data_IF_000476301342
#
_entry.id   IF_000476301342
#
_cell.length_a   1.000
_cell.length_b   1.000
_cell.length_c   1.000
_cell.angle_alpha   90.00
_cell.angle_beta   90.00
_cell.angle_gamma   90.00
#
_symmetry.space_group_name_H-M   'P 1'
#
loop_
_entity.id
_entity.type
_entity.pdbx_description
1 polymer ?
#
# COMPACT_ATOMS: atom_id res chain seq x y z
N UNK A 1 20.59 -10.13 -1.99
CA UNK A 1 18.89 -9.90 -1.36
C UNK A 1 18.92 -9.46 0.23
N UNK A 2 18.76 -8.16 0.88
CA UNK A 2 18.61 -8.02 2.43
C UNK A 2 17.94 -9.29 3.23
N UNK A 3 18.24 -9.60 4.15
CA UNK A 3 17.38 -10.70 5.22
C UNK A 3 16.23 -10.24 5.61
N UNK A 4 15.53 -8.57 5.71
CA UNK A 4 14.13 -8.22 5.63
C UNK A 4 13.11 -8.26 4.46
N UNK A 5 13.88 -8.91 3.47
CA UNK A 5 12.79 -9.70 2.18
C UNK A 5 13.01 -11.06 2.13
N UNK A 6 13.11 -11.99 3.07
CA UNK A 6 12.86 -13.08 2.87
C UNK A 6 12.75 -13.66 4.41
N UNK A 7 12.06 -14.93 4.44
CA UNK A 7 12.03 -15.37 5.51
C UNK A 7 12.88 -16.38 6.61
N UNK A 8 13.09 -16.78 7.37
CA UNK A 8 14.39 -17.44 7.76
C UNK A 8 14.42 -19.00 7.53
N UNK A 9 13.27 -19.51 7.58
CA UNK A 9 13.09 -20.62 7.17
C UNK A 9 13.03 -21.54 5.38
N UNK A 10 12.93 -20.44 4.94
CA UNK A 10 12.91 -20.28 3.43
C UNK A 10 11.34 -20.48 2.35
N UNK A 11 10.36 -20.30 3.07
CA UNK A 11 8.95 -20.43 3.01
C UNK A 11 8.79 -19.59 2.14
N UNK A 12 9.10 -18.10 2.29
CA UNK A 12 8.82 -17.56 1.00
C UNK A 12 9.89 -16.37 1.27
N UNK A 13 9.93 -15.52 -0.15
CA UNK A 13 11.31 -14.79 -0.30
C UNK A 13 10.26 -13.98 -1.37
N UNK A 14 10.84 -12.25 -1.29
CA UNK A 14 10.39 -11.41 -1.71
C UNK A 14 10.86 -10.72 -2.84
N UNK A 15 10.30 -10.78 -3.90
CA UNK A 15 10.89 -10.40 -5.13
C UNK A 15 10.38 -8.69 -5.66
N UNK A 16 9.56 -8.54 -5.08
CA UNK A 16 9.77 -6.95 -5.30
C UNK A 16 9.12 -5.77 -3.70
N UNK A 17 9.04 -4.83 -4.15
CA UNK A 17 8.45 -3.82 -2.71
C UNK A 17 7.94 -2.53 -3.52
N UNK A 18 6.51 -2.16 -2.85
CA UNK A 18 5.62 -1.26 -3.34
C UNK A 18 5.45 -0.32 -1.72
N UNK A 19 5.41 1.06 -1.95
CA UNK A 19 5.34 1.58 -0.83
C UNK A 19 3.72 2.47 -0.54
N UNK A 20 3.12 2.11 0.31
CA UNK A 20 2.00 3.36 0.60
C UNK A 20 2.01 4.61 0.83
N UNK A 21 1.00 5.32 -0.58
CA UNK A 21 1.30 6.40 -1.19
C UNK A 21 -0.25 6.85 -0.55
N UNK A 22 -0.25 8.27 -1.42
CA UNK A 22 -1.91 8.14 -1.47
C UNK A 22 -2.21 9.09 -2.85
N UNK A 23 -2.97 8.68 -3.45
CA UNK A 23 -3.71 9.27 -4.71
C UNK A 23 -4.65 10.41 -4.50
N UNK A 24 -4.20 11.62 -5.31
CA UNK A 24 -5.34 12.49 -5.32
C UNK A 24 -5.94 12.40 -6.97
N UNK A 25 -7.07 13.08 -6.66
CA UNK A 25 -7.37 13.45 -8.53
C UNK A 25 -7.80 14.80 -8.37
N UNK A 26 -6.75 15.43 -9.08
CA UNK A 26 -6.07 16.87 -9.37
C UNK A 26 -7.71 17.71 -9.13
N UNK A 27 -8.46 17.58 -9.89
CA UNK A 27 -9.52 18.51 -10.19
C UNK A 27 -10.48 18.55 -9.00
N UNK A 28 -10.58 17.22 -8.13
CA UNK A 28 -11.27 17.31 -6.80
C UNK A 28 -10.75 17.57 -5.59
N UNK A 29 -9.26 17.11 -5.52
CA UNK A 29 -8.23 18.33 -4.70
C UNK A 29 -8.52 19.44 -4.69
N UNK A 30 -8.12 20.01 -5.80
CA UNK A 30 -8.45 21.35 -5.65
C UNK A 30 -10.00 22.13 -5.10
N UNK A 31 -11.00 21.76 -6.04
CA UNK A 31 -12.21 22.25 -5.66
C UNK A 31 -12.66 21.85 -4.28
N UNK A 32 -12.44 20.65 -3.82
CA UNK A 32 -12.97 19.59 -2.09
C UNK A 32 -11.83 20.22 -1.09
N UNK A 33 -10.52 20.46 -1.83
CA UNK A 33 -9.80 20.43 -0.16
C UNK A 33 -8.88 21.39 -1.09
N UNK A 34 -8.90 22.77 -1.48
CA UNK A 34 -7.83 23.77 -1.90
C UNK A 34 -6.71 23.51 -2.37
N UNK A 35 -6.38 22.23 -2.96
CA UNK A 35 -5.04 21.49 -3.85
C UNK A 35 -3.86 21.32 -2.85
N UNK A 36 -4.61 21.23 -1.24
CA UNK A 36 -3.55 20.92 -0.70
C UNK A 36 -3.30 19.61 -0.36
N UNK A 37 -2.37 18.80 -0.70
CA UNK A 37 -1.99 17.25 -0.65
C UNK A 37 -1.58 17.10 0.80
N UNK A 38 -1.77 15.87 1.64
CA UNK A 38 -1.16 15.05 2.50
C UNK A 38 -0.65 14.87 2.57
N UNK A 39 0.35 15.81 3.39
CA UNK A 39 1.81 15.23 3.82
C UNK A 39 1.93 14.57 5.08
N UNK A 40 0.49 14.25 6.18
CA UNK A 40 1.11 13.35 6.94
C UNK A 40 -0.27 12.62 6.67
N UNK A 41 -0.77 10.87 7.60
CA UNK A 41 -1.97 10.41 7.51
C UNK A 41 -2.93 11.53 8.08
N UNK A 42 -2.43 12.13 9.01
CA UNK A 42 -3.44 12.91 10.33
C UNK A 42 -3.89 14.02 9.62
N UNK A 43 -3.26 14.83 8.46
CA UNK A 43 -3.83 15.56 7.39
C UNK A 43 -5.56 15.39 6.67
N UNK A 44 -5.32 13.48 6.82
CA UNK A 44 -6.85 13.22 6.28
C UNK A 44 -7.75 13.23 7.08
N UNK A 45 -7.79 13.39 8.21
CA UNK A 45 -8.69 13.65 9.67
C UNK A 45 -9.52 15.28 9.37
N UNK A 46 -8.85 15.60 8.68
CA UNK A 46 -9.69 17.14 8.72
C UNK A 46 -10.75 17.78 8.53
N UNK A 47 -11.69 18.03 9.04
CA UNK A 47 -13.36 18.24 8.50
C UNK A 47 -13.25 18.59 6.57
N UNK A 48 -12.26 19.09 6.32
CA UNK A 48 -12.51 19.23 4.89
C UNK A 48 -12.44 18.18 3.56
N UNK A 49 -11.93 16.86 4.44
CA UNK A 49 -12.10 15.25 3.58
C UNK A 49 -13.25 14.72 4.10
N UNK A 50 -14.21 15.25 4.84
CA UNK A 50 -15.45 14.43 5.03
C UNK A 50 -16.21 13.74 3.63
N UNK A 51 -16.65 12.62 3.07
CA UNK A 51 -16.78 11.86 2.02
C UNK A 51 -16.46 12.03 1.13
N UNK A 52 -14.67 12.68 0.97
CA UNK A 52 -14.01 12.48 0.21
C UNK A 52 -12.91 12.10 -0.22
N UNK A 53 -12.93 10.34 0.90
CA UNK A 53 -12.04 9.49 0.66
C UNK A 53 -12.62 8.45 0.14
N UNK A 54 -11.92 7.25 -0.52
CA UNK A 54 -12.04 6.09 -0.73
C UNK A 54 -11.34 5.00 -0.03
N UNK A 55 -11.31 4.19 0.42
CA UNK A 55 -10.35 3.49 1.10
C UNK A 55 -10.32 1.92 0.76
N UNK A 56 -9.41 1.30 0.33
CA UNK A 56 -9.37 -0.57 -0.47
C UNK A 56 -9.64 -1.02 1.14
N UNK A 57 -10.45 -2.03 0.92
CA UNK A 57 -11.56 -2.46 2.28
C UNK A 57 -10.20 -3.28 2.75
N UNK A 58 -10.15 -3.26 4.25
CA UNK A 58 -8.94 -4.03 5.25
C UNK A 58 -9.17 -5.45 5.10
N UNK A 59 -10.25 -5.52 4.75
CA UNK A 59 -10.78 -7.07 5.26
C UNK A 59 -11.06 -7.44 3.80
N UNK A 60 -10.88 -6.77 2.69
CA UNK A 60 -11.43 -7.82 1.24
C UNK A 60 -9.35 -7.43 0.78
N UNK A 61 -8.54 -6.64 1.16
CA UNK A 61 -7.21 -6.09 0.56
C UNK A 61 -6.35 -6.36 1.02
N UNK A 62 -5.26 -6.35 0.76
CA UNK A 62 -3.97 -6.43 1.42
C UNK A 62 -3.07 -5.40 1.74
N UNK A 63 -3.71 -4.37 0.96
CA UNK A 63 -3.30 -3.23 0.84
C UNK A 63 -3.94 -2.06 1.96
N UNK A 64 -5.48 -2.79 2.20
CA UNK A 64 -6.03 -2.16 3.11
C UNK A 64 -5.74 -2.49 4.76
N UNK A 65 -5.43 -3.80 5.11
CA UNK A 65 -5.31 -4.45 6.11
C UNK A 65 -3.38 -4.27 6.36
N UNK A 66 -2.83 -3.72 5.16
CA UNK A 66 -1.64 -3.02 5.83
C UNK A 66 -1.41 -1.56 6.17
N UNK A 67 -2.55 -0.92 5.47
CA UNK A 67 -2.50 0.17 5.75
C UNK A 67 -3.46 0.55 7.30
N UNK A 68 -4.03 -0.20 7.72
CA UNK A 68 -4.50 -0.02 9.54
C UNK A 68 -3.19 -0.59 9.85
N UNK A 69 -2.33 -1.69 9.93
CA UNK A 69 -1.17 -2.11 10.41
C UNK A 69 -0.57 -1.29 10.76
N UNK A 70 0.14 -0.45 9.67
CA UNK A 70 0.75 1.16 9.27
C UNK A 70 0.11 1.86 10.50
N UNK A 71 -1.11 2.48 10.30
CA UNK A 71 -1.12 3.25 11.76
C UNK A 71 -0.57 2.75 13.04
N UNK A 72 -0.84 1.54 13.50
CA UNK A 72 -0.42 0.94 14.84
C UNK A 72 0.95 1.29 15.52
N UNK A 73 1.67 0.61 14.31
CA UNK A 73 2.95 0.92 13.91
C UNK A 73 3.62 2.47 14.13
N UNK A 74 2.75 3.38 13.25
CA UNK A 74 3.10 4.97 13.47
C UNK A 74 2.61 5.13 15.27
N UNK A 75 2.05 4.59 16.10
CA UNK A 75 1.45 5.08 17.08
C UNK A 75 2.25 3.87 18.19
N UNK A 76 3.60 3.62 18.04
CA UNK A 76 4.27 2.77 18.87
C UNK A 76 3.66 1.21 19.17
N UNK A 77 2.72 0.30 18.72
CA UNK A 77 2.21 -0.37 18.17
C UNK A 77 1.06 -0.21 19.40
N UNK A 78 0.43 0.79 20.07
CA UNK A 78 -0.98 1.65 20.39
C UNK A 78 -1.85 1.41 19.53
N UNK A 79 -2.68 0.29 20.31
CA UNK A 79 -3.90 -0.29 19.29
C UNK A 79 -5.12 0.62 19.62
N UNK A 80 -5.12 1.16 20.61
CA UNK A 80 -6.45 2.42 20.76
C UNK A 80 -6.18 3.72 20.24
N UNK A 81 -5.23 3.96 20.37
CA UNK A 81 -4.33 5.09 19.68
C UNK A 81 -4.86 5.01 17.88
N UNK A 82 -4.51 3.96 17.47
CA UNK A 82 -4.65 3.71 15.52
C UNK A 82 -6.09 3.01 15.89
N UNK A 83 -6.49 2.95 16.82
CA UNK A 83 -8.45 2.32 16.20
C UNK A 83 -8.89 3.68 16.13
N UNK A 84 -9.02 4.43 17.29
CA UNK A 84 -9.16 6.10 17.34
C UNK A 84 -8.60 6.83 16.00
N UNK A 85 -7.67 6.68 15.54
CA UNK A 85 -7.52 7.49 14.68
C UNK A 85 -7.99 7.05 13.19
N UNK A 86 -8.23 5.23 12.94
CA UNK A 86 -9.10 4.95 11.85
C UNK A 86 -10.44 5.29 12.21
N UNK A 87 -10.86 5.05 13.39
CA UNK A 87 -12.85 5.71 13.96
C UNK A 87 -13.36 7.17 13.18
N UNK A 88 -12.03 7.85 13.47
CA UNK A 88 -11.92 9.73 12.89
C UNK A 88 -11.74 9.62 10.69
N UNK A 89 -10.56 8.93 10.98
CA UNK A 89 -10.64 8.65 9.19
C UNK A 89 -12.13 8.32 8.72
N UNK A 90 -12.90 7.17 9.31
CA UNK A 90 -13.66 6.70 9.09
C UNK A 90 -15.25 7.73 8.71
N UNK A 91 -15.14 8.29 9.10
CA UNK A 91 -15.83 9.25 9.21
C UNK A 91 -15.03 10.27 7.67
N UNK A 92 -14.88 10.51 6.99
CA UNK A 92 -14.34 11.06 6.13
C UNK A 92 -13.87 10.11 4.86
N UNK A 93 -14.11 8.63 5.00
CA UNK A 93 -14.74 7.68 4.09
C UNK A 93 -15.92 7.46 3.42
N UNK A 94 -15.77 7.92 2.35
CA UNK A 94 -17.15 7.59 1.47
C UNK A 94 -17.56 6.37 1.06
N UNK A 95 -16.71 5.65 0.61
CA UNK A 95 -17.11 4.53 0.36
C UNK A 95 -15.34 3.46 0.63
N UNK A 96 -15.58 1.84 1.09
CA UNK A 96 -14.61 0.85 0.88
C UNK A 96 -14.88 0.12 -0.21
N UNK A 97 -13.53 0.00 -1.78
CA UNK A 97 -13.47 -0.68 -2.45
C UNK A 97 -12.87 -1.54 -2.26
N UNK A 98 -13.44 -2.62 -3.49
CA UNK A 98 -13.05 -4.02 -3.28
C UNK A 98 -12.10 -4.72 -3.42
N UNK A 99 -10.90 -3.56 -4.28
CA UNK A 99 -9.60 -4.09 -4.77
C UNK A 99 -8.76 -2.79 -4.70
N UNK A 100 -7.54 -2.64 -4.44
CA UNK A 100 -6.43 -1.24 -4.22
C UNK A 100 -6.57 -0.94 -5.75
N UNK A 101 -6.99 -1.38 -7.25
CA UNK A 101 -6.24 -0.87 -8.57
C UNK A 101 -8.09 -0.49 -8.73
N UNK A 102 -8.81 -0.62 -8.30
CA UNK A 102 -10.66 -0.48 -8.31
C UNK A 102 -10.51 0.92 -7.62
N UNK A 103 -10.05 1.30 -6.21
CA UNK A 103 -10.08 2.21 -5.65
C UNK A 103 -9.30 3.13 -6.74
N UNK A 104 -7.89 2.86 -7.08
CA UNK A 104 -7.21 3.82 -7.73
C UNK A 104 -7.97 4.40 -9.08
N UNK A 105 -8.49 4.10 -9.80
CA UNK A 105 -9.70 3.89 -11.03
C UNK A 105 -10.94 5.08 -10.52
N UNK A 106 -11.11 4.32 -9.35
CA UNK A 106 -12.41 5.33 -8.58
C UNK A 106 -11.97 6.67 -8.52
N UNK A 107 -10.58 7.09 -7.41
CA UNK A 107 -10.46 8.16 -7.88
C UNK A 107 -9.58 9.27 -8.84
N UNK A 108 -9.05 8.48 -9.93
CA UNK A 108 -8.72 8.76 -11.15
C UNK A 108 -10.11 9.28 -12.28
N UNK A 109 -11.16 8.79 -11.86
CA UNK A 109 -12.56 8.81 -12.22
C UNK A 109 -13.26 10.16 -11.79
N UNK A 110 -12.64 10.69 -10.46
CA UNK A 110 -13.38 11.67 -9.84
C UNK A 110 -14.29 11.19 -8.70
N UNK A 111 -14.60 9.98 -8.56
CA UNK A 111 -15.62 9.76 -7.66
C UNK A 111 -15.50 10.51 -6.08
N UNK A 112 -13.74 10.49 -5.78
CA UNK A 112 -13.70 11.03 -4.68
C UNK A 112 -12.33 12.14 -4.92
N UNK A 113 -12.09 13.02 -3.74
CA UNK A 113 -10.87 13.44 -3.61
C UNK A 113 -9.34 12.59 -3.98
N UNK A 114 -9.54 11.97 -2.71
CA UNK A 114 -7.93 10.73 -2.71
C UNK A 114 -8.52 9.48 -2.46
N UNK A 115 -7.11 8.71 -2.16
CA UNK A 115 -7.21 7.38 -1.35
C UNK A 115 -5.60 7.02 -1.08
N UNK A 116 -5.83 6.27 0.38
CA UNK A 116 -4.49 5.97 0.52
C UNK A 116 -4.32 4.49 -0.38
N UNK A 117 -3.04 4.55 -1.24
CA UNK A 117 -2.90 3.31 -2.39
C UNK A 117 -1.26 3.24 -2.69
N UNK A 118 -1.32 2.18 -3.41
CA UNK A 118 0.09 1.70 -4.00
C UNK A 118 1.14 2.62 -4.87
N UNK A 119 1.85 2.83 -4.51
CA UNK A 119 2.54 4.45 -5.20
C UNK A 119 2.85 3.80 -6.62
N UNK A 120 3.33 2.24 -7.01
CA UNK A 120 3.55 1.85 -8.59
C UNK A 120 2.39 1.72 -9.28
N UNK A 121 0.66 1.17 -8.65
CA UNK A 121 0.02 1.32 -9.35
C UNK A 121 -0.34 2.91 -9.63
N UNK A 122 -0.43 3.89 -8.62
CA UNK A 122 -0.68 5.33 -9.11
C UNK A 122 0.29 5.86 -9.84
N UNK A 123 1.67 5.52 -10.18
CA UNK A 123 2.24 5.58 -10.85
C UNK A 123 1.98 5.03 -12.45
N UNK A 124 1.44 3.91 -12.21
CA UNK A 124 0.80 3.34 -13.62
C UNK A 124 -0.30 4.14 -14.27
N UNK A 125 -1.56 4.20 -13.04
CA UNK A 125 -2.43 5.35 -13.75
C UNK A 125 -2.01 6.81 -13.95
N UNK A 126 -1.23 7.25 -13.44
CA UNK A 126 -0.75 8.86 -13.94
C UNK A 126 -0.07 8.43 -15.32
N UNK A 127 0.64 7.85 -15.64
CA UNK A 127 1.43 7.69 -17.16
C UNK A 127 -0.03 7.51 -18.21
N UNK A 128 -0.71 7.77 -17.98
CA UNK A 128 -2.16 7.76 -19.01
C UNK A 128 -2.36 9.33 -19.17
N UNK A 129 -2.41 9.56 -17.98
CA UNK A 129 -2.99 11.08 -17.94
C UNK A 129 -1.99 11.49 -16.61
N UNK A 130 -0.86 12.71 -16.75
CA UNK A 130 -0.06 12.69 -15.53
C UNK A 130 -0.71 14.34 -14.70
N UNK A 131 -2.16 15.25 -15.67
CA UNK A 131 -2.90 15.94 -15.10
C UNK A 131 -3.31 15.56 -14.22
N UNK A 132 -4.19 14.37 -14.67
CA UNK A 132 -5.73 13.59 -13.64
C UNK A 132 -5.36 13.45 -12.36
N UNK A 133 -4.13 12.91 -11.93
CA UNK A 133 -4.08 12.37 -10.44
C UNK A 133 -2.46 12.73 -10.40
N UNK A 134 -2.57 12.89 -8.84
CA UNK A 134 -1.23 12.54 -8.44
C UNK A 134 -0.90 12.29 -7.29
N UNK A 135 0.43 11.66 -6.92
CA UNK A 135 1.49 10.93 -6.29
C UNK A 135 1.55 11.72 -5.13
N UNK A 136 1.27 11.38 -3.99
CA UNK A 136 2.32 11.74 -2.61
C UNK A 136 2.32 11.07 -1.63
N UNK A 137 3.48 11.16 -0.97
CA UNK A 137 3.59 10.14 0.20
C UNK A 137 3.82 10.76 1.31
N UNK A 138 3.12 10.27 2.33
CA UNK A 138 2.28 11.19 3.54
C UNK A 138 3.77 10.40 4.47
N UNK A 139 4.35 10.73 5.42
CA UNK A 139 5.26 10.25 6.44
C UNK A 139 4.89 9.21 7.44
N UNK A 140 5.76 8.44 7.55
CA UNK A 140 5.60 7.05 8.85
C UNK A 140 4.69 6.67 7.97
N UNK A 141 4.91 5.93 6.79
CA UNK A 141 3.98 5.23 5.52
C UNK A 141 4.79 3.80 5.94
N UNK A 142 4.27 2.86 5.31
CA UNK A 142 4.06 1.53 5.61
C UNK A 142 4.85 0.95 3.79
N UNK A 143 5.00 -0.38 3.69
CA UNK A 143 5.41 -0.74 2.26
C UNK A 143 4.95 -2.52 2.31
N UNK A 144 4.86 -2.94 1.09
CA UNK A 144 4.70 -4.58 1.03
C UNK A 144 6.27 -4.86 0.76
N UNK A 145 6.21 -6.20 1.18
CA UNK A 145 7.12 -7.11 0.52
C UNK A 145 6.54 -8.11 -0.41
N UNK A 146 6.33 -8.23 -1.83
CA UNK A 146 5.30 -9.17 -2.85
C UNK A 146 6.35 -10.39 -2.67
N UNK A 147 6.02 -11.47 -1.89
CA UNK A 147 6.59 -12.43 -1.66
C UNK A 147 5.87 -13.46 -3.03
N UNK A 148 7.35 -14.34 -3.14
CA UNK A 148 6.80 -16.04 -4.37
C UNK A 148 7.15 -17.13 -3.05
N UNK A 149 6.48 -17.85 -3.48
CA UNK A 149 6.43 -19.34 -2.30
C UNK A 149 6.27 -20.46 -3.30
N UNK A 150 6.83 -21.72 -3.09
CA UNK A 150 6.10 -22.56 -4.02
C UNK A 150 5.05 -23.85 -2.94
N UNK A 151 4.12 -24.00 -3.16
CA UNK A 151 2.96 -24.99 -2.56
C UNK A 151 3.78 -26.07 -2.89
N UNK A 152 3.19 -26.58 -1.58
CA UNK A 152 3.67 -27.65 -0.90
C UNK A 152 2.37 -28.46 -1.63
N UNK A 153 2.89 -30.00 -2.09
CA UNK A 153 2.58 -30.79 -2.85
C UNK A 153 2.20 -30.78 -4.31
N UNK A 154 2.68 -29.26 -4.63
CA UNK A 154 2.45 -28.68 -5.97
C UNK A 154 2.85 -29.64 -6.68
N UNK A 155 1.59 -29.89 -8.18
CA UNK A 155 2.12 -30.61 -9.39
C UNK A 155 3.46 -30.78 -9.94
N UNK A 156 4.27 -29.44 -10.29
CA UNK A 156 5.49 -29.33 -10.84
C UNK A 156 6.29 -28.43 -9.75
N UNK A 157 6.98 -29.70 -9.10
CA UNK A 157 7.80 -28.58 -8.11
C UNK A 157 9.44 -28.53 -9.08
N UNK A 158 9.81 -28.89 -10.26
CA UNK A 158 11.17 -28.50 -11.23
C UNK A 158 10.37 -26.92 -11.81
N UNK A 159 9.23 -27.34 -12.36
CA UNK A 159 8.87 -25.52 -13.32
C UNK A 159 8.57 -24.72 -11.83
N UNK A 160 8.29 -24.86 -10.45
CA UNK A 160 8.01 -23.97 -9.50
C UNK A 160 9.32 -23.75 -8.93
N UNK A 161 10.62 -24.32 -9.09
CA UNK A 161 11.59 -23.64 -8.72
C UNK A 161 12.94 -23.13 -9.95
N UNK A 162 11.74 -23.63 -10.94
CA UNK A 162 12.94 -22.89 -12.01
C UNK A 162 12.28 -21.40 -12.23
N UNK A 163 10.99 -20.83 -11.71
CA UNK A 163 10.08 -19.67 -11.60
C UNK A 163 10.62 -19.32 -10.68
N UNK A 164 11.02 -19.77 -9.57
CA UNK A 164 11.39 -18.55 -8.39
C UNK A 164 12.95 -18.11 -8.80
N UNK A 165 14.02 -19.39 -8.83
CA UNK A 165 15.29 -18.17 -9.34
C UNK A 165 15.24 -17.63 -10.90
N UNK A 166 13.91 -17.62 -11.31
CA UNK A 166 14.20 -16.77 -12.25
C UNK A 166 13.45 -15.23 -12.38
N UNK A 167 12.42 -15.00 -10.99
CA UNK A 167 11.85 -14.01 -10.63
C UNK A 167 13.00 -13.67 -9.74
N UNK A 168 13.70 -13.67 -9.80
CA UNK A 168 14.40 -13.32 -8.40
C UNK A 168 16.09 -12.63 -8.97
N UNK A 169 16.37 -13.07 -10.92
CA UNK A 169 17.13 -12.45 -11.39
C UNK A 169 16.94 -10.98 -11.42
N UNK A 170 18.23 -10.51 -11.57
CA UNK A 170 18.32 -8.95 -12.46
C UNK A 170 17.01 -8.57 -13.03
N UNK A 171 17.13 -9.48 -14.21
CA UNK A 171 16.42 -9.43 -15.77
C UNK A 171 15.22 -9.09 -15.40
N UNK A 172 14.68 -9.92 -14.13
CA UNK A 172 12.82 -10.45 -14.10
C UNK A 172 12.64 -8.89 -13.22
N UNK A 173 13.97 -8.35 -12.39
CA UNK A 173 13.60 -7.36 -11.62
C UNK A 173 13.41 -6.03 -12.19
N UNK A 174 14.40 -6.12 -13.27
CA UNK A 174 14.40 -4.81 -14.65
C UNK A 174 13.14 -4.42 -15.14
N UNK A 175 12.61 -5.86 -15.74
CA UNK A 175 11.52 -5.98 -16.00
C UNK A 175 10.09 -5.86 -15.52
N UNK A 176 9.65 -6.08 -13.96
CA UNK A 176 9.19 -5.50 -13.16
C UNK A 176 9.10 -4.33 -13.44
N UNK A 177 10.05 -3.30 -13.04
CA UNK A 177 10.72 -2.32 -12.74
C UNK A 177 9.44 -1.22 -14.05
N UNK A 178 10.12 -1.96 -15.14
CA UNK A 178 9.65 -1.54 -16.28
C UNK A 178 8.43 -1.13 -16.68
N UNK A 179 7.32 -2.74 -16.15
CA UNK A 179 6.42 -2.84 -16.78
C UNK A 179 5.11 -2.49 -15.42
N UNK A 180 5.45 -2.48 -13.90
CA UNK A 180 4.74 -2.07 -13.42
C UNK A 180 5.11 -1.59 -12.12
N UNK A 181 6.15 -0.21 -12.58
CA UNK A 181 6.85 0.66 -11.75
C UNK A 181 7.22 -0.02 -9.66
N UNK A 182 7.04 -0.82 -10.00
CA UNK A 182 7.35 -1.66 -8.34
C UNK A 182 8.97 -1.71 -8.17
N UNK A 183 9.00 -1.22 -6.91
CA UNK A 183 10.29 -0.94 -6.71
C UNK A 183 11.10 -2.82 -6.63
N UNK A 184 12.56 -2.74 -6.56
CA UNK A 184 12.79 -4.32 -6.42
C UNK A 184 13.70 -4.45 -5.25
N UNK A 185 13.82 -5.80 -4.67
CA UNK A 185 14.19 -6.26 -3.67
C UNK A 185 16.15 -6.24 -4.26
N UNK A 186 16.62 -6.28 -5.00
CA UNK A 186 17.63 -6.13 -5.47
C UNK A 186 18.57 -4.46 -5.95
N UNK A 187 19.69 -4.35 -5.07
CA UNK A 187 20.12 -2.87 -4.55
C UNK A 187 20.55 -2.63 -6.49
N UNK A 188 21.26 -3.73 -7.18
CA UNK A 188 21.65 -3.30 -8.47
C UNK A 188 20.38 -3.13 -9.52
N UNK A 189 18.86 -2.58 -9.36
CA UNK A 189 18.29 -3.01 -10.15
C UNK A 189 17.71 -1.20 -10.28
N UNK A 190 17.84 -0.22 -10.63
CA UNK A 190 17.76 1.13 -10.55
C UNK A 190 15.75 1.26 -10.62
N UNK A 191 15.36 2.20 -9.78
CA UNK A 191 13.75 2.25 -9.44
C UNK A 191 13.61 3.17 -10.45
N UNK A 192 11.82 2.67 -11.38
CA UNK A 192 11.21 3.28 -12.20
C UNK A 192 11.38 5.00 -12.19
N UNK A 193 11.48 5.84 -12.78
CA UNK A 193 11.20 7.49 -12.84
C UNK A 193 10.00 7.63 -12.40
N UNK A 194 10.92 9.12 -11.26
CA UNK A 194 9.52 8.98 -10.25
C UNK A 194 8.98 8.40 -9.15
N UNK A 195 9.25 6.81 -9.16
CA UNK A 195 9.05 5.92 -8.16
C UNK A 195 9.81 6.40 -6.63
N UNK A 196 8.89 6.66 -5.78
CA UNK A 196 9.36 6.62 -4.18
C UNK A 196 10.59 5.30 -3.85
N UNK A 197 11.88 5.50 -3.12
CA UNK A 197 12.49 4.43 -2.50
C UNK A 197 12.14 4.51 -1.52
N UNK A 198 12.64 3.56 -0.80
CA UNK A 198 12.68 3.08 1.02
C UNK A 198 13.42 4.16 1.51
N UNK A 199 14.89 4.54 1.18
CA UNK A 199 15.13 5.17 1.55
C UNK A 199 15.38 6.84 1.77
N UNK A 200 14.13 7.35 0.88
CA UNK A 200 13.86 8.65 0.34
C UNK A 200 12.56 9.02 1.30
N UNK A 201 11.70 7.23 1.64
CA UNK A 201 10.52 7.82 2.98
C UNK A 201 10.90 7.87 3.92
N UNK A 202 9.95 8.12 5.08
CA UNK A 202 9.80 8.30 5.99
C UNK A 202 9.08 7.07 6.27
N UNK A 203 9.25 5.73 7.24
CA UNK A 203 9.06 4.26 7.20
C UNK A 203 8.69 4.38 8.17
N UNK A 204 7.19 3.99 8.96
CA UNK A 204 7.26 3.19 9.98
C UNK A 204 8.30 1.65 10.21
N UNK A 205 8.59 2.01 11.28
CA UNK A 205 9.03 0.13 12.33
C UNK A 205 8.23 -1.20 12.22
N UNK A 206 8.11 -1.37 10.78
CA UNK A 206 6.79 -2.21 10.57
C UNK A 206 7.45 -3.73 11.10
N UNK A 207 6.27 -3.86 11.63
CA UNK A 207 6.80 -5.57 11.97
C UNK A 207 5.62 -6.49 11.45
N UNK A 208 6.36 -7.40 9.99
CA UNK A 208 5.76 -8.27 9.63
C UNK A 208 4.78 -9.35 10.12
N UNK A 209 6.18 -10.12 10.94
CA UNK A 209 5.53 -11.23 11.50
C UNK A 209 3.94 -11.24 12.37
N UNK A 210 4.39 -10.36 13.30
CA UNK A 210 3.56 -9.54 14.04
C UNK A 210 2.13 -9.05 13.50
N UNK A 211 2.39 -8.13 12.06
CA UNK A 211 1.24 -8.00 11.15
C UNK A 211 0.05 -9.27 11.04
N UNK A 212 1.23 -10.28 10.21
CA UNK A 212 0.90 -11.45 9.84
C UNK A 212 0.13 -12.54 11.12
N UNK A 213 0.61 -12.61 12.21
CA UNK A 213 0.47 -13.29 13.18
C UNK A 213 -1.29 -12.61 13.74
N UNK A 214 -1.37 -11.22 13.37
CA UNK A 214 -2.33 -10.50 14.18
C UNK A 214 -3.58 -10.41 13.36
N UNK A 215 -3.41 -10.56 12.13
CA UNK A 215 -4.39 -9.83 11.43
C UNK A 215 -5.88 -10.23 11.07
N UNK A 216 -6.02 -11.41 11.58
CA UNK A 216 -7.69 -11.41 11.64
C UNK A 216 -8.31 -11.06 12.81
N UNK A 217 -7.22 -10.55 13.92
CA UNK A 217 -7.86 -10.12 15.22
C UNK A 217 -7.63 -8.54 15.12
N UNK A 218 -6.71 -8.02 14.27
CA UNK A 218 -6.42 -6.66 14.01
C UNK A 218 -7.71 -5.82 13.01
N UNK A 219 -8.10 -7.08 11.77
CA UNK A 219 -9.31 -7.06 11.20
C UNK A 219 -10.46 -6.71 12.02
N UNK A 220 -11.02 -7.59 12.83
CA UNK A 220 -12.10 -7.65 13.80
C UNK A 220 -12.31 -6.37 15.11
N UNK A 221 -11.06 -6.42 15.24
CA UNK A 221 -10.40 -5.33 16.01
C UNK A 221 -11.17 -3.78 15.55
N UNK A 222 -10.90 -3.46 14.36
CA UNK A 222 -11.05 -2.34 13.27
C UNK A 222 -12.80 -2.22 12.65
N UNK A 223 -12.90 -3.60 12.40
CA UNK A 223 -14.48 -3.56 12.13
C UNK A 223 -15.51 -3.42 13.47
N UNK A 224 -15.23 -3.53 14.37
CA UNK A 224 -15.98 -3.26 15.89
C UNK A 224 -15.72 -2.06 15.87
N UNK A 225 -14.49 -1.11 15.88
CA UNK A 225 -13.90 0.33 15.91
C UNK A 225 -14.94 0.99 15.20
N UNK A 226 -15.17 0.42 14.11
CA UNK A 226 -16.01 1.69 12.38
C UNK A 226 -16.93 1.41 12.83
N UNK A 227 -17.75 -0.02 13.22
CA UNK A 227 -19.19 0.02 13.46
C UNK A 227 -19.47 -0.55 11.71
N UNK A 228 -18.51 -1.28 11.20
CA UNK A 228 -18.93 -1.96 9.71
C UNK A 228 -19.00 -3.78 10.24
N UNK A 229 -19.59 -4.00 9.85
CA UNK A 229 -19.80 -5.67 9.36
C UNK A 229 -19.78 -6.41 8.54
#
# INVERSE_FOLDING_TARGET
MARQFKEASGLWTGWYTGIFGFISNTSRLNSDIGGKKPATWDDLLEPAWKGKLILPDPIKTGGGYIFIATQIFRFGRDETKAMDFMKKLHANILSYGATSPGVITSIANGEAAGAPNWSHDILTEKAKDPTRIDLTVPKDTGFEVGAVSIVKGGKNLPGAKAFVDWVLTKEAGELNVKLSNRGSVLKNVAPAPGSPTLDQVSLVNYDRQWATDNKTRIQKLWQTTVGIQ
#
